data_IF_213004359459
#
_entry.id   IF_213004359459
#
_cell.length_a   1.000
_cell.length_b   1.000
_cell.length_c   1.000
_cell.angle_alpha   90.00
_cell.angle_beta   90.00
_cell.angle_gamma   90.00
#
_symmetry.space_group_name_H-M   'P 1'
#
loop_
_entity.id
_entity.type
_entity.pdbx_description
1 polymer ?
#
# COMPACT_ATOMS: atom_id res chain seq x y z
N UNK A 1 32.12 8.82 -15.29
CA UNK A 1 32.65 6.80 -15.84
C UNK A 1 31.53 6.06 -14.89
N UNK A 2 31.12 5.14 -15.08
CA UNK A 2 30.69 4.66 -14.56
C UNK A 2 31.07 2.80 -13.67
N UNK A 3 31.09 3.57 -12.07
CA UNK A 3 31.66 2.46 -11.42
C UNK A 3 30.82 1.71 -10.68
N UNK A 4 31.14 0.38 -10.52
CA UNK A 4 30.04 -0.51 -9.41
C UNK A 4 31.03 -1.14 -8.62
N UNK A 5 30.20 -1.17 -7.54
CA UNK A 5 30.55 -1.94 -6.15
C UNK A 5 29.30 -3.03 -5.59
N UNK A 6 30.00 -3.41 -5.41
CA UNK A 6 29.11 -5.09 -5.12
C UNK A 6 29.35 -5.46 -3.84
N UNK A 7 28.71 -5.40 -2.78
CA UNK A 7 28.94 -5.95 -1.83
C UNK A 7 28.09 -6.91 -1.49
N UNK A 8 28.77 -8.13 -1.30
CA UNK A 8 28.79 -9.49 -1.03
C UNK A 8 27.71 -9.84 -0.16
N UNK A 9 26.71 -10.54 -0.08
CA UNK A 9 25.54 -11.10 1.09
C UNK A 9 25.25 -10.23 2.02
N UNK A 10 25.45 -8.54 1.89
CA UNK A 10 25.25 -7.36 2.55
C UNK A 10 23.53 -7.17 2.12
N UNK A 11 22.22 -7.91 2.49
CA UNK A 11 20.68 -7.49 2.20
C UNK A 11 20.30 -6.05 3.36
N UNK A 12 20.12 -5.34 2.12
CA UNK A 12 19.47 -4.11 3.26
C UNK A 12 18.05 -3.48 2.46
N UNK A 13 17.23 -3.05 3.40
CA UNK A 13 15.57 -3.05 2.88
C UNK A 13 15.65 -1.79 1.61
N UNK A 14 14.68 -1.60 0.93
CA UNK A 14 14.86 -0.76 -0.35
C UNK A 14 14.62 0.19 0.43
N UNK A 15 14.15 0.94 1.52
CA UNK A 15 14.27 2.36 2.08
C UNK A 15 15.27 2.70 2.57
N UNK A 16 16.15 1.86 3.09
CA UNK A 16 18.30 2.23 3.59
C UNK A 16 18.62 2.56 2.37
N UNK A 17 18.02 1.90 1.24
CA UNK A 17 19.23 2.07 0.30
C UNK A 17 18.84 2.93 -0.50
N UNK A 18 17.46 3.63 -0.87
CA UNK A 18 16.93 4.80 -1.39
C UNK A 18 17.71 6.17 -0.84
N UNK A 19 17.35 5.94 0.77
CA UNK A 19 18.38 6.98 2.11
C UNK A 19 19.66 7.26 1.65
N UNK A 20 20.26 6.24 1.60
CA UNK A 20 21.91 5.78 1.38
C UNK A 20 22.02 6.52 -0.34
N UNK A 21 21.34 6.03 -1.02
CA UNK A 21 20.90 6.69 -2.39
C UNK A 21 21.72 8.20 -2.65
N UNK A 22 19.87 8.77 -2.04
CA UNK A 22 19.87 10.34 -1.78
C UNK A 22 20.96 11.32 -0.72
N UNK A 23 22.10 10.18 0.22
CA UNK A 23 23.09 10.36 1.23
C UNK A 23 24.54 10.79 0.01
N UNK A 24 24.55 10.19 -0.80
CA UNK A 24 25.76 9.78 -1.77
C UNK A 24 25.25 10.73 -2.75
N UNK A 25 24.01 11.17 -2.96
CA UNK A 25 24.16 12.57 -4.25
C UNK A 25 24.73 13.87 -3.33
N UNK A 26 24.85 13.80 -2.08
CA UNK A 26 25.12 14.94 -1.62
C UNK A 26 26.58 15.18 -1.96
N UNK A 27 27.63 13.67 -1.86
CA UNK A 27 28.91 13.82 -1.67
C UNK A 27 29.71 15.08 -3.27
N UNK A 28 29.80 16.02 -3.73
CA UNK A 28 31.28 16.21 -4.24
C UNK A 28 31.70 15.76 -4.99
N UNK A 29 31.57 15.80 -6.76
CA UNK A 29 32.21 14.86 -7.61
C UNK A 29 31.72 13.44 -8.14
N UNK A 30 30.39 13.56 -7.46
CA UNK A 30 29.36 12.24 -7.75
C UNK A 30 28.60 12.72 -8.79
N UNK A 31 28.21 12.49 -9.85
CA UNK A 31 27.51 13.33 -11.21
C UNK A 31 25.89 12.67 -10.65
N UNK A 32 26.14 10.99 -10.77
CA UNK A 32 25.23 10.63 -10.03
C UNK A 32 25.18 9.06 -9.77
N UNK A 33 24.34 8.70 -8.75
CA UNK A 33 24.71 6.94 -7.81
C UNK A 33 23.38 6.77 -7.97
N UNK A 34 23.08 5.40 -7.49
CA UNK A 34 22.10 4.80 -7.60
C UNK A 34 22.85 2.73 -6.64
N UNK A 35 22.04 3.07 -5.39
CA UNK A 35 22.20 1.44 -4.45
C UNK A 35 20.39 1.01 -4.72
N UNK A 36 20.75 -0.26 -4.76
CA UNK A 36 19.97 -1.19 -5.06
C UNK A 36 20.08 -2.79 -4.57
N UNK A 37 19.49 -3.35 -4.40
CA UNK A 37 19.61 -4.80 -4.29
C UNK A 37 19.96 -5.61 -5.85
N UNK A 38 20.60 -6.82 -6.07
CA UNK A 38 21.45 -7.15 -7.05
C UNK A 38 20.45 -8.46 -7.63
N UNK A 39 18.84 -8.00 -7.67
CA UNK A 39 17.63 -8.84 -8.05
C UNK A 39 17.54 -8.25 -9.50
N UNK A 40 16.95 -9.58 -10.45
CA UNK A 40 16.93 -9.15 -11.90
C UNK A 40 15.88 -7.79 -12.17
N UNK A 41 15.01 -7.71 -11.19
CA UNK A 41 14.03 -6.41 -11.58
C UNK A 41 14.77 -5.34 -11.13
N UNK A 42 15.82 -4.86 -10.30
CA UNK A 42 16.71 -4.12 -9.98
C UNK A 42 17.75 -4.07 -11.31
N UNK A 43 18.44 -4.85 -11.68
CA UNK A 43 18.87 -4.95 -12.87
C UNK A 43 18.50 -4.23 -13.92
N UNK A 44 17.12 -4.65 -14.12
CA UNK A 44 16.43 -4.04 -15.21
C UNK A 44 16.50 -2.54 -14.99
N UNK A 45 15.78 -2.13 -13.74
CA UNK A 45 15.99 -0.81 -13.58
C UNK A 45 17.18 0.09 -13.57
N UNK A 46 18.43 -0.60 -13.36
CA UNK A 46 19.86 0.06 -13.82
C UNK A 46 19.80 0.56 -15.17
N UNK A 47 19.33 -0.75 -16.06
CA UNK A 47 19.61 -0.61 -17.88
C UNK A 47 18.85 0.32 -18.06
N UNK A 48 17.39 0.38 -17.39
CA UNK A 48 16.41 2.00 -18.15
C UNK A 48 17.36 2.82 -17.95
N UNK A 49 17.84 2.96 -15.96
CA UNK A 49 18.32 4.49 -16.23
C UNK A 49 19.96 4.73 -16.84
N UNK A 50 20.57 3.96 -17.48
CA UNK A 50 21.50 4.25 -18.00
C UNK A 50 22.66 3.72 -17.33
N UNK A 51 22.69 2.78 -15.84
CA UNK A 51 23.92 3.17 -15.10
C UNK A 51 23.89 1.30 -14.88
N UNK A 52 23.65 0.42 -16.15
CA UNK A 52 23.94 -0.30 -15.92
C UNK A 52 25.39 -1.10 -16.55
N UNK A 53 26.09 -1.78 -15.81
CA UNK A 53 27.74 -2.42 -15.76
C UNK A 53 27.62 -3.75 -16.15
N UNK A 54 28.49 -3.88 -17.02
CA UNK A 54 28.62 -5.48 -17.18
C UNK A 54 29.27 -6.65 -15.50
N UNK A 55 29.67 -5.85 -14.65
CA UNK A 55 29.92 -6.33 -13.33
C UNK A 55 28.75 -6.62 -12.37
N UNK A 56 27.75 -5.96 -12.50
CA UNK A 56 26.53 -5.91 -12.18
C UNK A 56 25.84 -7.52 -12.62
N UNK A 57 26.16 -8.31 -13.56
CA UNK A 57 25.54 -9.48 -13.85
C UNK A 57 26.13 -10.60 -12.89
N UNK A 58 27.51 -10.21 -11.92
CA UNK A 58 27.65 -11.48 -10.85
C UNK A 58 27.29 -10.84 -9.80
N UNK A 59 26.05 -9.60 -9.61
CA UNK A 59 25.50 -10.06 -8.58
C UNK A 59 24.45 -10.79 -8.34
N UNK A 60 23.90 -10.66 -7.22
CA UNK A 60 23.03 -11.87 -6.59
C UNK A 60 21.60 -11.33 -5.94
N UNK A 61 20.45 -11.86 -5.77
CA UNK A 61 19.33 -10.92 -4.85
C UNK A 61 19.76 -10.66 -3.34
N UNK A 62 21.02 -11.61 -3.01
CA UNK A 62 21.71 -10.80 -1.58
C UNK A 62 22.59 -9.99 -1.51
N UNK A 63 23.18 -9.02 -2.55
CA UNK A 63 24.17 -8.67 -2.73
C UNK A 63 23.64 -7.16 -2.60
N UNK A 64 24.44 -5.93 -1.99
CA UNK A 64 23.60 -4.97 -2.23
C UNK A 64 25.20 -4.45 -3.57
N UNK A 65 24.35 -3.75 -4.65
CA UNK A 65 25.10 -2.98 -5.64
C UNK A 65 24.77 -1.86 -6.06
N UNK A 66 26.12 -0.62 -6.10
CA UNK A 66 26.23 0.39 -5.65
C UNK A 66 26.52 0.30 -7.73
N UNK A 67 26.12 1.78 -7.87
CA UNK A 67 26.72 2.63 -9.22
C UNK A 67 27.02 3.68 -9.09
N UNK A 68 27.89 4.43 -9.38
CA UNK A 68 28.16 5.43 -9.03
C UNK A 68 29.09 5.97 -10.74
N UNK A 69 28.28 7.41 -10.91
CA UNK A 69 28.98 8.20 -12.20
C UNK A 69 29.82 9.29 -11.53
N UNK A 70 31.15 9.08 -11.66
CA UNK A 70 32.10 10.02 -10.88
C UNK A 70 33.57 10.40 -12.38
N UNK A 71 33.96 11.27 -11.99
CA UNK A 71 35.03 11.15 -12.89
C UNK A 71 36.79 10.91 -12.36
N UNK A 72 36.65 11.22 -11.02
CA UNK A 72 37.95 10.69 -10.06
C UNK A 72 37.77 9.71 -9.15
N UNK A 73 38.41 8.70 -9.22
CA UNK A 73 38.57 7.03 -8.41
C UNK A 73 38.92 7.41 -6.95
N UNK A 74 39.70 8.88 -6.85
CA UNK A 74 39.92 8.81 -5.47
C UNK A 74 38.72 9.33 -4.54
N UNK A 75 37.18 9.23 -5.13
CA UNK A 75 36.05 9.74 -4.27
C UNK A 75 35.51 7.93 -3.77
N UNK A 76 35.89 7.08 -4.13
CA UNK A 76 34.98 5.80 -3.86
C UNK A 76 35.32 5.16 -2.88
N UNK A 77 37.02 5.90 -1.91
CA UNK A 77 37.23 5.78 -0.67
C UNK A 77 36.30 6.34 0.17
N UNK A 78 36.14 7.79 -0.04
CA UNK A 78 34.91 8.37 0.65
C UNK A 78 33.38 7.69 1.02
N UNK A 79 33.58 7.47 -0.58
CA UNK A 79 31.91 6.70 -0.73
C UNK A 79 31.80 5.51 0.02
N UNK A 80 32.86 4.69 0.12
CA UNK A 80 33.20 3.84 0.98
C UNK A 80 32.24 3.71 2.37
N UNK A 81 33.76 4.67 3.00
CA UNK A 81 33.29 5.30 4.42
C UNK A 81 32.03 6.09 4.63
N UNK A 82 31.62 6.48 3.48
CA UNK A 82 30.09 7.35 3.91
C UNK A 82 28.81 5.57 3.77
N UNK A 83 28.91 5.07 3.08
CA UNK A 83 28.31 3.86 3.20
C UNK A 83 28.50 2.89 4.80
N UNK A 84 29.59 3.04 5.15
CA UNK A 84 29.58 1.97 6.63
C UNK A 84 29.14 2.83 7.53
N UNK A 85 29.59 4.21 7.75
CA UNK A 85 29.00 5.02 8.77
C UNK A 85 27.50 5.26 8.53
N UNK A 86 26.65 5.22 7.72
CA UNK A 86 25.13 4.94 7.13
C UNK A 86 24.41 3.88 7.74
N UNK A 87 25.11 2.51 7.19
CA UNK A 87 24.63 1.62 7.77
C UNK A 87 25.03 1.01 9.64
N UNK A 88 25.49 1.76 9.60
CA UNK A 88 25.98 1.93 11.07
C UNK A 88 25.31 2.60 12.11
N UNK A 89 25.24 3.64 11.78
CA UNK A 89 24.19 4.88 12.39
C UNK A 89 22.78 4.30 12.04
N UNK A 90 22.23 3.33 11.15
CA UNK A 90 20.96 2.88 10.73
C UNK A 90 20.41 1.57 11.79
N UNK A 91 22.19 1.03 11.99
CA UNK A 91 21.32 0.08 13.14
C UNK A 91 21.38 0.77 15.03
N UNK A 92 22.20 1.63 15.16
CA UNK A 92 22.08 2.13 16.63
C UNK A 92 20.79 3.51 16.67
N UNK A 93 20.35 3.46 15.30
CA UNK A 93 18.93 4.42 15.51
C UNK A 93 17.90 3.79 15.92
N UNK A 94 17.79 2.30 15.79
CA UNK A 94 16.97 1.50 16.53
C UNK A 94 16.71 1.89 18.43
N UNK A 95 15.93 3.06 18.47
CA UNK A 95 15.23 2.95 19.53
C UNK A 95 14.21 1.95 19.70
N UNK A 96 14.36 1.42 21.65
CA UNK A 96 13.69 0.41 21.60
C UNK A 96 14.51 -0.75 21.41
N UNK A 97 14.79 -1.75 22.28
CA UNK A 97 15.66 -3.39 22.01
C UNK A 97 14.61 -4.26 21.50
N UNK A 98 14.76 -4.26 20.22
CA UNK A 98 14.14 -5.33 19.17
C UNK A 98 15.06 -6.61 19.28
N UNK A 99 13.89 -7.62 19.96
CA UNK A 99 14.24 -8.92 20.21
C UNK A 99 14.25 -9.57 19.46
N UNK A 100 15.14 -10.55 18.50
CA UNK A 100 15.14 -10.77 17.54
C UNK A 100 15.74 -12.37 17.22
N UNK A 101 15.01 -13.04 16.94
CA UNK A 101 14.75 -14.80 16.79
C UNK A 101 14.89 -15.26 15.74
N UNK A 102 15.11 -16.37 15.22
CA UNK A 102 15.71 -17.14 14.29
C UNK A 102 14.93 -18.50 13.62
N UNK A 103 13.90 -18.43 14.15
CA UNK A 103 13.28 -20.01 14.25
C UNK A 103 11.59 -19.21 14.77
N UNK A 104 10.56 -20.09 14.39
CA UNK A 104 9.19 -20.13 14.61
C UNK A 104 8.96 -20.54 16.05
N UNK A 105 9.53 -21.22 16.87
CA UNK A 105 9.23 -21.68 18.35
C UNK A 105 9.87 -20.50 19.17
N UNK A 106 10.93 -19.97 18.69
CA UNK A 106 11.57 -18.94 19.23
C UNK A 106 10.71 -17.32 19.61
N UNK A 107 10.04 -17.30 18.00
CA UNK A 107 9.30 -16.09 17.68
C UNK A 107 7.54 -16.16 18.83
N UNK A 108 6.98 -17.70 18.60
CA UNK A 108 5.55 -18.01 19.33
C UNK A 108 5.90 -17.73 21.24
N UNK A 109 7.32 -18.23 21.11
CA UNK A 109 7.49 -18.13 22.58
C UNK A 109 7.42 -16.61 22.69
N UNK A 110 8.40 -15.96 22.42
CA UNK A 110 8.39 -14.26 22.71
C UNK A 110 7.07 -13.35 22.65
N UNK A 111 6.49 -13.80 21.67
CA UNK A 111 5.17 -13.35 20.89
C UNK A 111 4.21 -13.89 21.35
N UNK A 112 3.82 -14.77 22.29
CA UNK A 112 2.49 -15.72 22.91
C UNK A 112 1.57 -15.21 22.75
N UNK A 113 1.28 -13.94 23.32
CA UNK A 113 0.49 -13.36 23.94
C UNK A 113 0.06 -12.36 22.24
N UNK A 114 0.95 -12.31 21.21
CA UNK A 114 0.57 -11.20 20.09
C UNK A 114 -0.64 -11.96 19.14
N UNK A 115 -1.60 -11.09 18.73
CA UNK A 115 -2.77 -11.68 17.97
C UNK A 115 -2.74 -11.67 16.25
N UNK A 116 -1.66 -11.00 15.86
CA UNK A 116 -1.30 -10.44 14.32
C UNK A 116 0.72 -10.98 14.11
N UNK A 117 0.84 -11.69 13.20
CA UNK A 117 2.15 -11.89 12.40
C UNK A 117 2.08 -11.36 11.06
N UNK A 118 3.42 -10.08 11.00
CA UNK A 118 3.29 -9.20 9.81
C UNK A 118 4.62 -10.06 9.18
N UNK A 119 4.35 -9.79 7.98
CA UNK A 119 4.98 -10.78 6.82
C UNK A 119 5.53 -10.00 5.90
N UNK A 120 7.06 -9.76 5.88
CA UNK A 120 7.56 -8.78 4.89
C UNK A 120 8.67 -9.45 3.92
N UNK A 121 8.63 -10.55 3.72
CA UNK A 121 9.64 -11.79 3.12
C UNK A 121 9.37 -11.83 1.19
N UNK A 122 10.13 -12.34 0.41
CA UNK A 122 9.92 -13.08 -0.75
C UNK A 122 8.89 -13.56 -0.77
N UNK A 123 7.69 -12.99 -1.43
CA UNK A 123 6.27 -13.54 -2.13
C UNK A 123 6.31 -15.29 -2.10
N UNK A 124 7.74 -15.96 -2.93
CA UNK A 124 7.73 -17.61 -3.30
C UNK A 124 7.71 -18.07 -2.04
N UNK A 125 8.47 -17.44 -0.75
CA UNK A 125 8.12 -18.09 0.20
C UNK A 125 7.47 -17.52 1.74
N UNK A 126 6.49 -16.88 1.12
CA UNK A 126 5.52 -16.43 1.73
C UNK A 126 4.42 -17.40 2.25
N UNK A 127 3.82 -18.39 1.39
CA UNK A 127 2.97 -19.45 1.41
C UNK A 127 3.13 -19.90 2.67
N UNK A 128 4.21 -20.45 2.78
CA UNK A 128 4.20 -21.71 4.09
C UNK A 128 4.45 -20.89 5.66
N UNK A 129 4.59 -19.87 5.74
CA UNK A 129 5.01 -18.66 6.96
C UNK A 129 3.73 -18.37 7.03
N UNK A 130 2.62 -18.14 5.95
CA UNK A 130 0.90 -17.32 6.55
C UNK A 130 0.76 -18.53 7.16
N UNK A 131 0.66 -19.96 6.33
CA UNK A 131 0.19 -21.47 7.02
C UNK A 131 0.75 -21.43 8.22
N UNK A 132 1.80 -21.12 8.44
CA UNK A 132 2.51 -21.72 10.20
C UNK A 132 1.84 -20.90 11.06
N UNK A 133 2.04 -19.58 10.58
CA UNK A 133 1.43 -18.21 11.41
C UNK A 133 -0.38 -18.94 11.83
N UNK A 134 -1.20 -18.82 10.49
CA UNK A 134 -2.75 -19.27 10.68
C UNK A 134 -2.91 -20.53 11.60
N UNK A 135 -1.54 -21.71 11.55
CA UNK A 135 -1.93 -22.88 12.40
C UNK A 135 -1.34 -22.50 13.80
N UNK A 136 -1.11 -21.58 13.92
CA UNK A 136 -0.43 -20.79 15.57
C UNK A 136 -1.68 -20.00 16.05
N UNK A 137 -2.75 -20.23 15.38
CA UNK A 137 -3.38 -19.05 15.75
C UNK A 137 -3.55 -18.03 15.58
N UNK A 138 -2.87 -17.21 14.86
CA UNK A 138 -2.50 -16.00 14.80
C UNK A 138 -3.55 -15.29 13.28
N UNK A 139 -4.13 -13.71 13.59
CA UNK A 139 -4.28 -13.32 12.26
C UNK A 139 -3.07 -12.96 11.17
N UNK A 140 -2.89 -12.83 10.28
CA UNK A 140 -1.91 -12.66 9.54
C UNK A 140 -1.82 -11.41 8.50
N UNK A 141 -1.04 -10.41 8.38
CA UNK A 141 -0.40 -9.03 7.54
C UNK A 141 0.35 -9.42 6.76
N UNK A 142 -0.05 -9.88 5.46
CA UNK A 142 0.96 -10.26 4.35
C UNK A 142 1.67 -8.83 3.43
N UNK A 143 2.49 -8.29 3.87
CA UNK A 143 2.89 -7.45 3.14
C UNK A 143 3.30 -7.80 1.46
N UNK A 144 3.96 -8.51 1.70
CA UNK A 144 4.38 -10.04 0.37
C UNK A 144 3.54 -9.94 -0.37
N UNK A 145 3.99 -9.05 -1.65
CA UNK A 145 3.61 -9.64 -3.41
C UNK A 145 3.97 -10.90 -3.70
N UNK A 146 3.87 -11.44 -4.94
CA UNK A 146 4.06 -12.48 -5.54
C UNK A 146 4.15 -13.84 -4.66
N UNK A 147 2.87 -14.08 -3.99
CA UNK A 147 1.99 -15.11 -3.97
C UNK A 147 0.78 -15.54 -4.64
N UNK A 148 1.17 -16.77 -5.40
CA UNK A 148 0.18 -17.18 -6.89
C UNK A 148 -1.29 -17.08 -5.82
N UNK A 149 -2.22 -17.03 -6.96
CA UNK A 149 -3.49 -16.42 -6.64
C UNK A 149 -4.03 -18.00 -6.27
N UNK A 150 -3.55 -18.80 -6.73
CA UNK A 150 -4.22 -20.58 -5.83
C UNK A 150 -4.03 -20.62 -4.26
N UNK A 151 -2.81 -19.96 -3.82
CA UNK A 151 -2.12 -20.26 -2.78
C UNK A 151 -2.82 -18.96 -2.06
N UNK A 152 -3.28 -17.70 -1.99
CA UNK A 152 -3.77 -17.10 -1.61
C UNK A 152 -4.97 -17.42 -1.35
N UNK A 153 -6.08 -17.94 -2.29
CA UNK A 153 -7.60 -18.39 -2.01
C UNK A 153 -7.72 -19.61 -0.95
N UNK A 154 -6.33 -20.35 -1.28
CA UNK A 154 -6.18 -21.47 -0.28
C UNK A 154 -5.92 -21.09 1.03
N UNK A 155 -5.29 -20.07 1.32
CA UNK A 155 -4.54 -19.72 2.61
C UNK A 155 -5.95 -18.75 3.31
N UNK A 156 -6.30 -17.83 2.11
CA UNK A 156 -7.63 -17.20 2.57
C UNK A 156 -9.01 -18.03 3.39
N UNK A 157 -9.22 -18.69 2.97
CA UNK A 157 -10.14 -19.81 3.13
C UNK A 157 -10.24 -20.47 4.71
N UNK A 158 -8.95 -21.15 4.36
CA UNK A 158 -8.27 -21.62 6.04
C UNK A 158 -8.08 -20.42 7.28
N UNK A 159 -8.32 -19.48 6.67
CA UNK A 159 -8.04 -18.32 8.04
C UNK A 159 -9.46 -18.02 8.14
N UNK A 160 -10.50 -17.97 7.40
CA UNK A 160 -12.00 -18.31 7.02
C UNK A 160 -12.55 -19.30 8.27
N UNK A 161 -12.38 -20.26 7.75
CA UNK A 161 -12.84 -21.76 8.60
C UNK A 161 -12.14 -21.44 9.99
N UNK A 162 -10.68 -20.95 10.49
CA UNK A 162 -10.50 -21.03 12.06
C UNK A 162 -11.23 -19.49 12.95
N UNK A 163 -11.29 -18.76 11.92
CA UNK A 163 -11.83 -17.60 12.66
C UNK A 163 -11.11 -16.36 12.55
N UNK A 164 -9.54 -16.02 11.91
CA UNK A 164 -8.69 -15.68 11.64
C UNK A 164 -8.99 -14.72 10.24
N UNK A 165 -7.86 -13.59 10.46
CA UNK A 165 -8.47 -12.90 8.84
C UNK A 165 -6.80 -13.08 8.48
N UNK A 166 -6.85 -13.22 7.30
CA UNK A 166 -5.14 -13.15 6.16
C UNK A 166 -5.85 -11.63 5.62
N UNK A 167 -4.85 -10.55 5.61
CA UNK A 167 -4.75 -9.25 5.14
C UNK A 167 -3.70 -9.50 3.85
N UNK A 168 -4.42 -9.36 3.35
CA UNK A 168 -3.26 -9.75 2.17
C UNK A 168 -3.03 -10.93 1.26
N UNK A 169 -2.05 -11.65 0.41
CA UNK A 169 -1.01 -11.06 0.02
C UNK A 169 -1.27 -9.50 -0.43
N UNK A 170 0.03 -9.01 -0.67
CA UNK A 170 -0.16 -7.82 -1.18
C UNK A 170 -0.93 -6.86 -1.00
N UNK A 171 -0.86 -7.00 0.57
CA UNK A 171 -1.64 -5.71 1.96
C UNK A 171 -0.67 -4.56 2.39
N UNK A 172 -0.32 -3.66 1.14
CA UNK A 172 0.44 -2.35 1.64
C UNK A 172 0.33 -1.39 2.95
N UNK A 173 -0.90 -1.72 3.35
CA UNK A 173 -1.55 -0.50 4.64
C UNK A 173 -2.59 -1.37 5.77
N UNK A 174 -2.72 -1.04 6.51
CA UNK A 174 -3.24 -1.58 7.77
C UNK A 174 -3.25 -0.23 8.77
N UNK A 175 -3.85 -0.21 9.70
CA UNK A 175 -4.32 0.55 11.47
C UNK A 175 -4.31 -0.47 12.23
N UNK A 176 -4.03 -1.60 13.04
CA UNK A 176 -4.83 -2.47 14.03
C UNK A 176 -4.90 -1.89 15.83
N UNK A 177 -5.94 -1.64 15.88
CA UNK A 177 -6.05 -0.88 17.48
C UNK A 177 -4.91 0.45 17.55
N UNK A 178 -4.87 1.22 16.61
CA UNK A 178 -4.36 2.05 16.48
C UNK A 178 -3.01 2.21 16.43
N UNK A 179 -2.12 1.06 16.06
CA UNK A 179 -0.43 0.46 15.63
C UNK A 179 -0.99 0.64 14.14
N UNK A 180 0.12 1.11 13.51
CA UNK A 180 0.39 1.66 11.96
C UNK A 180 0.98 -0.02 11.65
N UNK A 181 0.26 -0.30 10.51
CA UNK A 181 1.32 -2.00 10.32
C UNK A 181 1.78 -1.70 8.64
N UNK A 182 2.45 -1.43 8.17
CA UNK A 182 3.19 -1.42 6.61
C UNK A 182 3.25 -0.15 6.04
N UNK A 183 2.81 0.27 5.26
CA UNK A 183 2.51 1.90 4.98
C UNK A 183 1.77 2.37 5.24
N UNK A 184 1.38 3.57 6.43
CA UNK A 184 0.21 4.14 6.83
C UNK A 184 0.71 5.21 7.44
N UNK A 185 0.01 5.86 7.74
CA UNK A 185 -0.20 7.13 8.19
C UNK A 185 -0.71 7.63 9.71
N UNK A 186 0.15 8.75 10.67
CA UNK A 186 -0.70 8.35 11.91
C UNK A 186 -1.76 9.34 11.96
N UNK A 187 -2.77 8.75 12.02
CA UNK A 187 -4.33 9.49 12.15
C UNK A 187 -4.52 9.23 13.56
N UNK A 188 -6.34 9.89 13.76
CA UNK A 188 -6.68 9.97 15.25
C UNK A 188 -6.90 8.56 15.33
N UNK A 189 -7.02 7.94 16.48
CA UNK A 189 -8.11 7.28 16.86
C UNK A 189 -9.40 7.72 17.02
N UNK A 190 -10.38 7.24 16.43
CA UNK A 190 -11.70 7.76 16.47
C UNK A 190 -12.39 6.22 16.40
N UNK A 191 -13.71 6.37 15.71
CA UNK A 191 -15.08 5.65 15.71
C UNK A 191 -15.18 5.28 14.48
N UNK A 192 -14.61 5.07 13.48
CA UNK A 192 -14.93 5.39 12.05
C UNK A 192 -13.81 3.29 11.76
N UNK A 193 -14.52 2.37 11.56
CA UNK A 193 -14.16 1.51 10.74
C UNK A 193 -13.85 1.41 9.22
N UNK A 194 -12.53 1.13 8.51
CA UNK A 194 -12.17 1.31 7.53
C UNK A 194 -11.62 -0.29 7.13
N UNK A 195 -12.03 -0.69 5.80
CA UNK A 195 -11.57 -1.87 4.93
C UNK A 195 -11.30 -1.48 3.48
N UNK A 196 -10.26 -2.27 3.18
CA UNK A 196 -9.67 -1.69 1.98
C UNK A 196 -9.53 -2.88 1.19
N UNK A 197 -9.33 -2.81 -0.16
CA UNK A 197 -8.91 -3.88 -0.98
C UNK A 197 -7.48 -2.92 -1.97
N UNK A 198 -6.86 -1.84 -1.34
CA UNK A 198 -6.72 -0.45 -1.49
C UNK A 198 -5.47 0.23 -0.89
N UNK A 199 -4.53 -0.15 -0.59
CA UNK A 199 -3.44 0.86 -0.08
C UNK A 199 -3.52 2.06 0.15
N UNK A 200 -3.21 2.60 -0.98
CA UNK A 200 -3.39 4.31 -0.44
C UNK A 200 -4.79 4.76 -0.30
N UNK A 201 -5.69 4.48 -1.05
CA UNK A 201 -7.12 4.91 -0.55
C UNK A 201 -7.66 4.76 0.55
N UNK A 202 -7.41 3.78 1.43
CA UNK A 202 -6.88 3.55 2.73
C UNK A 202 -6.36 4.62 3.56
N UNK A 203 -4.95 5.22 2.78
CA UNK A 203 -4.35 5.99 3.36
C UNK A 203 -5.15 7.57 3.32
N UNK A 204 -5.81 7.85 1.92
CA UNK A 204 -6.41 8.97 1.48
C UNK A 204 -7.36 9.12 2.13
N UNK A 205 -8.46 8.18 2.19
CA UNK A 205 -9.75 7.90 3.26
C UNK A 205 -9.40 8.21 4.82
N UNK A 206 -8.42 7.52 5.19
CA UNK A 206 -7.75 7.65 6.55
C UNK A 206 -7.40 9.29 6.76
N UNK A 207 -6.25 10.07 6.13
CA UNK A 207 -6.02 10.96 6.27
C UNK A 207 -6.91 12.03 5.81
N UNK A 208 -8.14 12.05 5.16
CA UNK A 208 -8.80 12.93 5.16
C UNK A 208 -9.69 12.80 6.50
N UNK A 209 -10.32 11.31 6.92
CA UNK A 209 -11.16 11.71 8.17
C UNK A 209 -10.18 12.26 9.09
N UNK A 210 -8.98 12.37 9.26
CA UNK A 210 -8.51 13.08 10.29
C UNK A 210 -8.09 14.33 10.03
N UNK A 211 -7.74 15.12 8.99
CA UNK A 211 -8.36 16.44 8.63
C UNK A 211 -9.50 16.97 8.98
N UNK A 212 -10.26 16.39 8.54
CA UNK A 212 -11.77 16.39 9.02
C UNK A 212 -12.21 16.47 10.63
N UNK A 213 -11.26 16.34 11.46
CA UNK A 213 -11.51 16.16 12.86
C UNK A 213 -11.76 14.95 13.47
N UNK A 214 -11.78 14.00 13.02
CA UNK A 214 -12.54 12.53 13.50
C UNK A 214 -11.18 11.42 13.24
N UNK A 215 -11.63 10.53 13.41
CA UNK A 215 -10.05 9.50 13.44
C UNK A 215 -10.75 8.24 13.48
N UNK A 216 -10.05 7.45 13.09
CA UNK A 216 -10.58 5.69 12.96
C UNK A 216 -10.42 4.50 14.21
N UNK A 217 -11.16 3.70 14.15
CA UNK A 217 -10.51 2.12 14.76
C UNK A 217 -9.83 1.65 14.78
N UNK A 218 -10.15 0.98 13.05
CA UNK A 218 -9.35 0.48 12.56
C UNK A 218 -9.29 0.69 10.94
N UNK A 219 -8.04 0.52 10.22
CA UNK A 219 -8.02 0.35 8.45
C UNK A 219 -7.43 -0.85 8.22
N UNK A 220 -7.86 -1.86 8.04
CA UNK A 220 -8.06 -3.01 7.84
C UNK A 220 -7.70 -3.48 5.88
N UNK A 221 -6.32 -3.33 5.35
CA UNK A 221 -6.12 -3.93 4.37
C UNK A 221 -6.64 -5.39 3.86
N UNK A 222 -7.14 -5.94 2.74
CA UNK A 222 -7.50 -7.02 2.63
C UNK A 222 -6.89 -7.43 1.59
N UNK A 223 -5.95 -7.05 1.09
CA UNK A 223 -4.83 -7.67 -0.19
C UNK A 223 -5.50 -6.89 -1.68
N UNK A 224 -4.94 -6.63 -2.47
CA UNK A 224 -5.33 -6.30 -4.26
C UNK A 224 -5.80 -6.91 -4.34
N UNK A 225 -6.32 -8.30 -4.74
CA UNK A 225 -6.81 -9.08 -5.19
C UNK A 225 -7.81 -9.53 -4.67
N UNK A 226 -8.73 -9.18 -3.55
CA UNK A 226 -9.38 -10.08 -2.87
C UNK A 226 -10.92 -9.96 -3.32
N UNK A 227 -11.25 -8.48 -3.73
CA UNK A 227 -12.05 -8.33 -4.76
C UNK A 227 -13.14 -9.10 -6.26
N UNK A 228 -11.87 -10.14 -6.38
CA UNK A 228 -11.55 -10.77 -7.86
C UNK A 228 -12.00 -12.06 -7.43
N UNK A 229 -13.07 -12.35 -8.67
CA UNK A 229 -14.04 -13.36 -8.50
C UNK A 229 -13.57 -14.83 -7.98
N UNK A 230 -12.26 -14.54 -8.74
CA UNK A 230 -11.50 -16.42 -8.09
C UNK A 230 -11.33 -15.85 -6.38
N UNK A 231 -11.24 -15.20 -5.85
CA UNK A 231 -11.18 -14.51 -4.57
C UNK A 231 -11.93 -15.01 -3.65
N UNK A 232 -12.75 -13.98 -4.01
CA UNK A 232 -14.48 -13.97 -3.45
C UNK A 232 -14.92 -13.09 -2.81
N UNK A 233 -13.68 -12.24 -2.05
CA UNK A 233 -13.88 -11.22 -0.89
C UNK A 233 -14.01 -11.55 -0.14
N UNK A 234 -13.32 -12.59 1.08
CA UNK A 234 -13.04 -13.52 2.08
C UNK A 234 -13.14 -12.68 2.89
N UNK A 235 -11.48 -11.78 2.84
CA UNK A 235 -11.23 -11.25 3.76
C UNK A 235 -11.71 -9.85 3.82
N UNK A 236 -12.59 -9.63 3.01
CA UNK A 236 -13.51 -8.16 2.91
C UNK A 236 -14.52 -8.25 3.57
N UNK A 237 -15.00 -9.41 3.68
CA UNK A 237 -16.41 -10.01 4.25
C UNK A 237 -16.25 -10.15 5.74
N UNK A 238 -15.07 -10.60 5.69
CA UNK A 238 -14.72 -11.18 7.82
C UNK A 238 -14.32 -9.71 8.00
N UNK A 239 -13.62 -9.11 7.55
CA UNK A 239 -13.29 -7.58 8.22
C UNK A 239 -14.46 -6.60 8.22
N UNK A 240 -15.41 -6.75 7.40
CA UNK A 240 -16.60 -5.79 7.65
C UNK A 240 -17.48 -6.41 8.73
N UNK A 241 -17.51 -7.88 8.63
CA UNK A 241 -18.04 -8.67 9.92
C UNK A 241 -17.48 -8.47 11.20
N UNK A 242 -15.72 -8.54 11.54
CA UNK A 242 -15.25 -7.67 12.88
C UNK A 242 -15.58 -6.40 13.02
N UNK A 243 -15.64 -5.21 11.95
CA UNK A 243 -15.95 -4.44 12.59
C UNK A 243 -17.63 -4.05 13.31
N UNK A 244 -18.63 -4.82 12.13
CA UNK A 244 -19.73 -4.68 12.83
C UNK A 244 -20.04 -5.15 14.15
N UNK A 245 -18.54 -5.90 14.47
CA UNK A 245 -18.98 -6.43 16.25
C UNK A 245 -18.06 -5.65 16.92
N UNK A 246 -16.87 -4.90 16.61
CA UNK A 246 -16.48 -3.97 17.09
C UNK A 246 -17.20 -2.95 18.21
N UNK A 247 -17.48 -2.68 19.41
CA UNK A 247 -18.51 -1.79 20.03
C UNK A 247 -17.32 -0.50 19.68
N UNK A 248 -16.62 -0.20 19.57
CA UNK A 248 -15.78 1.07 18.93
C UNK A 248 -16.40 1.68 17.46
N UNK A 249 -16.64 0.81 17.10
CA UNK A 249 -16.62 0.99 15.31
C UNK A 249 -18.02 1.50 15.32
N UNK A 250 -18.51 3.18 14.90
CA UNK A 250 -19.96 3.54 14.29
C UNK A 250 -20.36 3.40 13.12
N UNK A 251 -19.17 3.88 12.34
CA UNK A 251 -19.76 3.73 11.03
C UNK A 251 -18.42 2.96 10.28
N UNK A 252 -18.58 2.29 9.15
CA UNK A 252 -17.99 1.66 8.68
C UNK A 252 -17.67 2.32 7.13
N UNK A 253 -16.39 2.56 6.47
CA UNK A 253 -16.26 2.74 5.11
C UNK A 253 -15.40 1.51 4.29
N UNK A 254 -15.42 1.21 3.42
CA UNK A 254 -15.74 -0.05 2.11
C UNK A 254 -14.57 0.70 1.47
N UNK A 255 -13.66 0.63 0.98
CA UNK A 255 -12.58 0.84 -0.51
C UNK A 255 -12.85 -0.16 -0.84
N UNK A 256 -12.58 -0.38 -2.35
CA UNK A 256 -11.98 -1.06 -3.71
C UNK A 256 -11.92 -0.42 -4.86
N UNK A 257 -10.65 -1.03 -5.34
CA UNK A 257 -11.05 -0.76 -7.23
C UNK A 257 -12.13 -1.98 -7.56
N UNK A 258 -12.54 -1.42 -8.60
CA UNK A 258 -13.90 -1.66 -9.31
C UNK A 258 -13.72 -3.14 -8.87
N UNK A 259 -14.47 -4.19 -8.64
CA UNK A 259 -14.96 -5.76 -7.62
C UNK A 259 -15.59 -6.27 -8.91
N UNK A 260 -15.30 -7.57 -8.65
CA UNK A 260 -16.11 -8.30 -9.36
C UNK A 260 -17.77 -8.46 -9.57
N UNK A 261 -18.56 -8.05 -10.18
CA UNK A 261 -20.27 -7.97 -10.06
C UNK A 261 -20.57 -8.72 -8.94
N UNK A 262 -20.12 -9.75 -9.36
CA UNK A 262 -20.73 -11.02 -7.72
C UNK A 262 -20.31 -10.73 -6.64
N UNK A 263 -18.95 -10.34 -6.87
CA UNK A 263 -18.52 -10.48 -4.77
C UNK A 263 -19.16 -8.44 -4.31
N UNK A 264 -19.49 -7.73 -5.71
CA UNK A 264 -19.63 -6.52 -4.98
C UNK A 264 -21.21 -6.55 -4.89
N UNK A 265 -21.96 -7.56 -5.58
CA UNK A 265 -23.30 -7.34 -4.94
C UNK A 265 -23.48 -8.04 -3.55
N UNK A 266 -22.22 -9.38 -2.97
CA UNK A 266 -22.15 -10.24 -1.97
C UNK A 266 -21.89 -8.66 -0.97
N UNK A 267 -20.96 -8.29 -1.04
CA UNK A 267 -20.39 -7.05 -0.53
C UNK A 267 -21.96 -5.96 0.13
N UNK A 268 -22.14 -5.61 -0.80
CA UNK A 268 -23.27 -4.38 -0.45
C UNK A 268 -25.00 -5.39 0.39
N UNK A 269 -25.11 -6.62 -0.33
CA UNK A 269 -25.55 -7.48 0.84
C UNK A 269 -25.63 -7.17 1.47
N UNK A 270 -24.12 -7.85 2.58
CA UNK A 270 -23.29 -7.82 3.91
C UNK A 270 -24.00 -6.75 4.51
N UNK A 271 -23.46 -5.95 4.22
CA UNK A 271 -23.87 -3.95 4.55
C UNK A 271 -25.08 -4.23 4.67
N UNK A 272 -25.86 -4.04 3.88
CA UNK A 272 -27.41 -3.92 3.77
C UNK A 272 -28.13 -4.55 5.26
N UNK A 273 -27.49 -5.75 5.71
CA UNK A 273 -27.34 -6.29 6.89
C UNK A 273 -27.10 -6.14 8.09
N UNK A 274 -26.20 -5.23 7.83
CA UNK A 274 -25.41 -4.72 9.32
C UNK A 274 -26.56 -3.65 9.91
N UNK A 275 -25.78 -3.27 11.38
CA UNK A 275 -26.55 -2.40 11.90
C UNK A 275 -26.47 -0.80 11.96
N UNK A 276 -24.86 -1.08 11.30
CA UNK A 276 -23.79 0.37 11.36
C UNK A 276 -24.22 1.16 10.28
N UNK A 277 -24.39 2.30 9.89
CA UNK A 277 -24.09 2.87 8.50
C UNK A 277 -22.71 2.86 8.05
N UNK A 278 -22.74 2.26 6.65
CA UNK A 278 -21.68 2.40 6.12
C UNK A 278 -21.49 3.34 4.23
N UNK A 279 -20.25 3.50 4.61
CA UNK A 279 -19.91 4.11 3.16
C UNK A 279 -19.34 3.43 2.46
N UNK A 280 -19.72 3.23 1.09
CA UNK A 280 -19.23 2.49 -0.07
C UNK A 280 -18.34 3.31 -1.16
N UNK A 281 -16.80 3.37 -1.56
CA UNK A 281 -16.23 3.56 -2.85
C UNK A 281 -15.74 2.80 -3.53
N UNK A 282 -16.24 2.74 -4.33
CA UNK A 282 -16.00 1.16 -5.42
C UNK A 282 -15.53 1.90 -6.82
N UNK A 283 -15.15 2.68 -6.89
CA UNK A 283 -13.72 3.34 -7.74
C UNK A 283 -14.18 2.73 -9.04
N UNK A 284 -14.61 4.19 -10.12
CA UNK A 284 -15.73 4.09 -11.30
C UNK A 284 -16.85 3.70 -11.23
N UNK A 285 -17.12 3.17 -10.00
CA UNK A 285 -18.49 3.93 -10.40
C UNK A 285 -19.55 4.91 -9.75
N UNK A 286 -20.43 5.13 -10.97
CA UNK A 286 -21.12 6.68 -10.27
C UNK A 286 -22.60 5.79 -10.09
N UNK A 287 -22.44 6.09 -8.64
CA UNK A 287 -23.21 5.98 -7.76
C UNK A 287 -24.69 7.14 -7.76
N UNK A 288 -25.96 7.07 -8.24
CA UNK A 288 -26.63 8.07 -8.58
C UNK A 288 -28.19 7.99 -7.24
N UNK A 289 -28.09 7.33 -5.99
CA UNK A 289 -28.69 7.24 -5.01
C UNK A 289 -27.45 6.60 -3.49
N UNK A 290 -28.34 6.99 -2.55
CA UNK A 290 -27.72 6.47 -1.53
C UNK A 290 -29.12 5.38 -0.97
N UNK A 291 -28.85 4.22 -0.31
CA UNK A 291 -29.94 3.51 0.67
C UNK A 291 -29.88 3.83 1.69
N UNK A 292 -31.44 3.58 2.56
CA UNK A 292 -30.69 3.98 4.45
C UNK A 292 -29.62 3.10 4.93
N UNK A 293 -28.97 3.56 5.33
CA UNK A 293 -27.94 3.10 6.40
C UNK A 293 -26.53 2.36 5.23
N UNK A 294 -26.79 2.71 3.85
CA UNK A 294 -25.28 2.50 2.72
C UNK A 294 -25.54 3.67 2.10
N UNK A 295 -24.57 4.08 1.65
CA UNK A 295 -24.29 5.75 1.24
C UNK A 295 -23.60 4.77 0.43
N UNK A 296 -23.19 5.36 -0.95
CA UNK A 296 -22.33 5.04 -1.60
C UNK A 296 -21.66 6.64 -2.56
N UNK A 297 -20.20 6.65 -2.07
CA UNK A 297 -19.41 7.78 -2.83
C UNK A 297 -18.88 7.80 -4.05
N UNK A 298 -18.26 8.60 -5.03
CA UNK A 298 -18.18 8.52 -6.37
C UNK A 298 -16.58 8.61 -5.90
N UNK A 299 -15.66 9.82 -5.16
CA UNK A 299 -14.76 9.69 -4.52
C UNK A 299 -13.91 9.36 -3.13
N UNK A 300 -12.55 8.91 -3.41
CA UNK A 300 -12.33 8.86 -1.88
C UNK A 300 -12.65 10.77 -0.65
N UNK A 301 -12.57 10.99 -1.11
CA UNK A 301 -12.51 12.61 -0.48
C UNK A 301 -14.10 12.64 0.19
N UNK A 302 -15.29 12.36 -0.97
CA UNK A 302 -16.91 12.30 -0.38
C UNK A 302 -16.95 10.64 0.19
N UNK A 303 -16.39 9.60 0.16
CA UNK A 303 -15.86 8.46 1.06
C UNK A 303 -15.75 9.21 2.48
N UNK A 304 -14.71 9.62 2.58
CA UNK A 304 -14.15 10.19 3.82
C UNK A 304 -15.37 11.44 4.62
N UNK A 305 -16.07 12.30 4.00
CA UNK A 305 -16.54 13.49 4.33
C UNK A 305 -18.02 12.36 4.46
N UNK A 306 -18.96 11.87 3.84
CA UNK A 306 -20.01 11.07 4.26
C UNK A 306 -19.67 10.13 5.35
N UNK A 307 -18.63 9.46 5.81
CA UNK A 307 -18.09 8.63 6.70
C UNK A 307 -18.24 9.81 8.57
N UNK A 308 -17.91 11.12 8.01
CA UNK A 308 -17.48 12.35 9.10
C UNK A 308 -19.25 12.53 9.50
N UNK A 309 -19.72 12.76 8.62
CA UNK A 309 -21.72 12.80 8.29
C UNK A 309 -22.06 12.19 9.21
N UNK A 310 -21.86 10.85 8.80
CA UNK A 310 -22.74 10.27 9.52
C UNK A 310 -22.78 9.92 10.63
N UNK A 311 -20.80 9.46 11.59
CA UNK A 311 -20.62 9.67 12.63
C UNK A 311 -21.29 11.23 13.44
N UNK A 312 -21.43 12.26 13.13
CA UNK A 312 -21.64 13.37 13.75
C UNK A 312 -23.34 13.45 13.34
N UNK A 313 -24.28 12.38 12.98
CA UNK A 313 -25.91 12.98 12.64
C UNK A 313 -25.59 14.51 11.70
N UNK A 314 -25.10 14.42 10.71
CA UNK A 314 -25.21 15.46 10.16
C UNK A 314 -26.00 15.08 8.72
N UNK A 315 -26.89 16.39 8.45
CA UNK A 315 -27.51 16.02 7.53
C UNK A 315 -26.79 15.74 6.23
N UNK A 316 -26.95 14.77 5.60
CA UNK A 316 -26.18 13.60 4.47
C UNK A 316 -26.30 15.11 3.39
N UNK A 317 -25.17 15.58 2.78
CA UNK A 317 -24.85 16.51 2.06
C UNK A 317 -23.51 16.55 1.28
N UNK A 318 -23.46 16.74 -0.03
CA UNK A 318 -22.24 17.02 -0.54
C UNK A 318 -21.93 18.07 -0.92
N UNK A 319 -20.97 18.81 0.18
CA UNK A 319 -20.81 19.99 -0.25
C UNK A 319 -19.56 20.01 -1.92
N UNK A 320 -19.95 20.50 -3.10
CA UNK A 320 -18.69 20.58 -3.71
C UNK A 320 -17.39 21.08 -3.03
N UNK A 321 -16.39 20.54 -3.51
CA UNK A 321 -15.28 20.78 -2.31
C UNK A 321 -14.93 22.49 -3.20
N UNK A 322 -15.20 23.83 -2.38
CA UNK A 322 -15.03 24.94 -3.15
C UNK A 322 -13.12 24.99 -2.89
N UNK A 323 -12.71 24.11 -4.12
CA UNK A 323 -11.37 24.36 -4.24
C UNK A 323 -11.78 25.91 -5.48
N UNK A 324 -11.17 26.86 -5.15
CA UNK A 324 -10.40 28.25 -6.20
C UNK A 324 -9.38 27.15 -7.53
N UNK A 325 -9.98 26.35 -8.29
CA UNK A 325 -9.21 26.44 -9.22
C UNK A 325 -8.24 27.45 -10.39
N UNK A 326 -7.21 27.35 -9.28
CA UNK A 326 -6.35 28.63 -9.93
C UNK A 326 -6.33 28.51 -10.93
N UNK A 327 -6.92 29.89 -12.05
CA UNK A 327 -6.60 29.84 -13.44
C UNK A 327 -5.68 29.45 -13.79
N UNK A 328 -5.13 28.60 -14.49
CA UNK A 328 -3.70 28.35 -15.26
C UNK A 328 -3.76 28.62 -16.58
N UNK A 329 -2.86 30.07 -16.65
CA UNK A 329 -2.55 30.42 -18.37
C UNK A 329 -2.13 29.79 -18.74
N UNK A 330 -2.54 28.67 -19.82
CA UNK A 330 -1.79 27.97 -20.87
C UNK A 330 -1.30 28.45 -21.76
N UNK A 331 0.03 28.27 -22.19
CA UNK A 331 0.54 28.80 -23.71
C UNK A 331 -0.42 28.21 -24.78
N UNK A 332 0.18 28.67 -26.52
CA UNK A 332 -0.40 28.03 -27.24
C UNK A 332 -0.30 26.60 -27.62
N UNK A 333 1.11 26.24 -27.19
CA UNK A 333 1.59 25.21 -27.60
C UNK A 333 1.17 23.86 -26.96
N UNK A 334 0.91 24.29 -25.50
CA UNK A 334 0.78 23.39 -24.12
C UNK A 334 0.03 22.44 -24.97
N UNK A 335 -0.08 21.47 -25.03
CA UNK A 335 -1.60 20.45 -25.35
C UNK A 335 -1.72 19.01 -24.75
N UNK A 336 -0.61 19.06 -23.49
CA UNK A 336 -0.74 17.30 -22.66
C UNK A 336 -0.50 17.77 -21.45
N UNK A 337 -1.57 17.07 -20.80
CA UNK A 337 -1.61 16.64 -19.03
C UNK A 337 -0.64 15.72 -18.97
N UNK A 338 0.63 15.92 -18.03
CA UNK A 338 1.25 14.30 -17.81
C UNK A 338 1.50 14.73 -16.44
N UNK A 339 0.94 13.68 -15.63
CA UNK A 339 0.44 13.04 -14.28
C UNK A 339 1.13 11.90 -13.50
N UNK A 340 2.06 11.81 -12.95
CA UNK A 340 3.06 11.05 -12.71
C UNK A 340 2.47 11.24 -10.59
N UNK A 341 2.10 9.35 -10.63
CA UNK A 341 1.51 9.11 -9.17
C UNK A 341 1.84 8.12 -8.94
N UNK A 342 2.39 7.92 -7.34
CA UNK A 342 2.93 6.84 -6.08
C UNK A 342 2.01 5.90 -5.86
N UNK A 343 0.24 6.06 -6.20
CA UNK A 343 -0.42 5.37 -5.52
C UNK A 343 -1.48 4.99 -6.50
N UNK A 344 -1.49 4.05 -7.26
CA UNK A 344 -2.47 3.36 -7.87
C UNK A 344 -3.76 3.79 -7.83
N UNK A 345 -4.43 3.73 -7.04
CA UNK A 345 -5.91 4.09 -6.35
C UNK A 345 -6.18 5.88 -6.44
N UNK A 346 -5.08 6.30 -6.14
CA UNK A 346 -5.10 7.99 -6.70
C UNK A 346 -5.26 8.35 -8.04
N UNK A 347 -3.86 7.50 -8.70
CA UNK A 347 -3.86 7.47 -10.05
C UNK A 347 -5.34 7.06 -10.81
N UNK A 348 -5.86 6.15 -10.60
CA UNK A 348 -7.25 5.74 -10.89
C UNK A 348 -8.65 6.76 -10.47
N UNK A 349 -8.57 7.15 -9.52
CA UNK A 349 -9.82 8.48 -9.18
C UNK A 349 -8.98 9.30 -9.87
N UNK A 350 -7.75 9.75 -10.19
CA UNK A 350 -7.50 11.08 -10.95
C UNK A 350 -7.97 10.53 -12.35
N UNK A 351 -7.74 9.69 -13.04
CA UNK A 351 -7.84 8.97 -14.05
C UNK A 351 -9.45 9.32 -14.64
N UNK A 352 -10.26 8.57 -13.75
CA UNK A 352 -11.79 8.71 -13.89
C UNK A 352 -11.91 10.47 -13.69
N UNK A 353 -11.90 10.94 -13.09
CA UNK A 353 -12.24 12.40 -12.94
C UNK A 353 -11.84 13.11 -13.88
N UNK A 354 -10.41 12.80 -14.68
CA UNK A 354 -9.89 13.99 -15.83
C UNK A 354 -10.59 13.15 -17.42
N UNK A 355 -11.00 11.87 -17.09
CA UNK A 355 -11.94 11.51 -18.62
C UNK A 355 -13.34 11.98 -18.06
N UNK A 356 -14.32 12.68 -17.13
CA UNK A 356 -15.05 12.88 -16.99
C UNK A 356 -15.27 14.05 -17.35
N UNK A 357 -14.20 14.97 -16.52
CA UNK A 357 -14.24 16.38 -16.79
C UNK A 357 -14.16 17.02 -18.69
N UNK A 358 -13.07 16.14 -19.27
CA UNK A 358 -12.73 16.57 -20.62
C UNK A 358 -13.78 15.33 -21.66
N UNK A 359 -14.67 14.38 -21.06
CA UNK A 359 -15.55 14.13 -22.20
C UNK A 359 -14.33 13.45 -23.11
N UNK A 360 -13.48 12.71 -22.35
CA UNK A 360 -12.92 11.57 -23.30
C UNK A 360 -13.08 9.95 -23.30
N UNK A 361 -13.43 9.54 -24.62
CA UNK A 361 -13.69 8.15 -24.85
C UNK A 361 -12.79 6.81 -24.29
N UNK A 362 -12.90 6.03 -24.20
CA UNK A 362 -12.11 4.99 -23.66
C UNK A 362 -11.68 4.01 -24.73
N UNK A 363 -10.09 4.39 -24.91
CA UNK A 363 -9.06 3.09 -25.34
C UNK A 363 -9.87 2.16 -24.47
N UNK A 364 -10.11 1.01 -24.17
CA UNK A 364 -9.64 -0.37 -23.60
C UNK A 364 -8.66 -0.65 -23.82
N UNK A 365 -7.14 -0.05 -24.12
CA UNK A 365 -6.25 -0.63 -24.07
C UNK A 365 -5.08 -0.13 -23.03
N UNK A 366 -5.19 -0.96 -22.07
CA UNK A 366 -4.63 -1.06 -20.91
C UNK A 366 -3.04 -0.72 -21.31
N UNK A 367 -2.61 0.56 -21.50
CA UNK A 367 -1.13 0.25 -22.27
C UNK A 367 -0.35 0.17 -21.02
N UNK A 368 0.50 -0.64 -21.34
CA UNK A 368 1.76 -0.71 -20.47
C UNK A 368 2.06 0.50 -19.51
N UNK A 369 1.90 0.69 -18.14
CA UNK A 369 2.72 1.73 -17.17
C UNK A 369 1.57 2.97 -17.77
N UNK A 370 0.71 2.84 -17.91
CA UNK A 370 -0.46 4.22 -17.73
C UNK A 370 -2.13 3.59 -17.48
N UNK A 371 -2.10 4.44 -16.58
CA UNK A 371 -3.32 4.38 -16.10
C UNK A 371 -4.42 4.88 -17.03
N UNK A 372 -4.67 6.38 -18.04
CA UNK A 372 -5.09 6.94 -18.59
C UNK A 372 -4.05 7.22 -19.74
N UNK A 373 -4.41 7.52 -20.61
CA UNK A 373 -4.04 8.05 -22.09
C UNK A 373 -4.71 8.14 -23.25
N UNK A 374 -4.86 9.23 -23.66
CA UNK A 374 -5.93 9.96 -24.45
C UNK A 374 -5.47 11.63 -25.44
#
# INVERSE_FOLDING_TARGET
MLHTIIQKNNYQDSIVLMLLTNRLLTIEGINNASVMMGTPANKDIFKTGGLYTEEMSNATSNDMVLVLDIEEEEIIETVLSEIDAFLSDQSNSAGEETQSVKTWEKALDLGKDAKVAVLSIPGTMAAPEIETALAAGKHVFCFSDNVSLEEEVRLKKMAHEQGLLLMGPDCGTGILNGIPVAFTNAVRKGKIGVVGASGTGIQEVTTIIHKLGAGVTQAIGTGGRDLKEAVGGITMKDSILALEHDPDTEVIVVISKPPAPRVRDEVLALLRRGTKPAVTIFLGEEPTDHEENLYRAYTLEEAAQLAVQLLRQEQIGLEPVKEETAAAAFGPEQQKIKAYYSGGTLAYEAAMLVKAGLNLEQEDAHQEGYILKA
#
